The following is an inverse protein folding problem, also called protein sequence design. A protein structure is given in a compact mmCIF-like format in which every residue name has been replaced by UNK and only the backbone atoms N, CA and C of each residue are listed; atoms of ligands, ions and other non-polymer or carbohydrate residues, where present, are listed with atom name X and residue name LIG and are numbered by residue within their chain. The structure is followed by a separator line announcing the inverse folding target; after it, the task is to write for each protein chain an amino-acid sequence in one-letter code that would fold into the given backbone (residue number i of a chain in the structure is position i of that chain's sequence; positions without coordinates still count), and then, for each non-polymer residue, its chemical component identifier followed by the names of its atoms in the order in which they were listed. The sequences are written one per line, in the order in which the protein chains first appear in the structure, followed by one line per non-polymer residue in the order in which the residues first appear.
data_IF_382478336213
#
_entry.id   IF_382478336213
#
_cell.length_a   1.000
_cell.length_b   1.000
_cell.length_c   1.000
_cell.angle_alpha   90.00
_cell.angle_beta   90.00
_cell.angle_gamma   90.00
#
_symmetry.space_group_name_H-M   'P 1'
#
loop_
_entity.id
_entity.type
_entity.pdbx_description
1 polymer ?
#
# COMPACT_ATOMS: atom_id res chain seq x y z
N UNK A 1 -4.08 15.60 -20.05
CA UNK A 1 -2.56 15.42 -19.78
C UNK A 1 -2.73 16.10 -17.90
N UNK A 2 -2.03 15.71 -16.98
CA UNK A 2 -2.10 15.96 -15.80
C UNK A 2 -1.05 17.30 -15.66
N UNK A 3 -1.35 18.21 -14.46
CA UNK A 3 -0.65 19.40 -14.39
C UNK A 3 0.86 18.88 -14.06
N UNK A 4 2.51 18.97 -14.27
CA UNK A 4 3.35 18.46 -13.68
C UNK A 4 3.44 18.91 -12.22
N UNK A 5 2.70 19.63 -11.60
CA UNK A 5 2.84 19.96 -10.08
C UNK A 5 1.52 19.69 -9.69
N UNK A 6 0.45 18.25 -9.68
CA UNK A 6 -0.89 18.24 -9.67
C UNK A 6 -0.76 17.62 -8.00
N UNK A 7 0.69 17.32 -7.61
CA UNK A 7 0.41 16.56 -6.63
C UNK A 7 1.70 17.19 -5.47
N UNK A 8 2.02 18.06 -6.01
CA UNK A 8 2.72 18.96 -5.14
C UNK A 8 2.58 19.26 -4.03
N UNK A 9 3.71 19.48 -2.37
CA UNK A 9 3.26 19.49 -1.27
C UNK A 9 2.01 18.12 -0.56
N UNK A 10 2.23 16.74 -1.54
CA UNK A 10 1.36 15.85 -1.28
C UNK A 10 2.92 14.93 -0.61
N UNK A 11 2.13 13.80 -0.22
CA UNK A 11 3.26 12.89 0.98
C UNK A 11 2.45 11.44 0.71
N UNK A 12 2.76 10.54 0.05
CA UNK A 12 2.16 9.33 -0.45
C UNK A 12 3.18 8.35 0.38
N UNK A 13 2.40 7.47 1.00
CA UNK A 13 3.44 5.89 1.13
C UNK A 13 3.09 4.98 -0.13
N UNK A 14 3.54 4.33 -0.51
CA UNK A 14 3.35 2.91 -1.35
C UNK A 14 3.99 1.74 -1.22
N UNK A 15 3.22 1.06 -0.39
CA UNK A 15 3.45 -0.39 0.10
C UNK A 15 4.21 -1.11 -1.17
N UNK A 16 5.86 -1.88 -1.12
CA UNK A 16 5.99 -2.37 -1.69
C UNK A 16 6.53 -2.17 -3.24
N UNK A 17 6.91 -0.44 -3.13
CA UNK A 17 7.70 0.37 -3.62
C UNK A 17 8.78 0.40 -4.41
N UNK A 18 9.38 -0.54 -4.35
CA UNK A 18 11.07 -0.91 -4.69
C UNK A 18 10.38 -1.77 -5.78
N UNK A 19 9.75 -2.76 -6.53
CA UNK A 19 9.72 -3.03 -7.90
C UNK A 19 8.47 -3.15 -8.34
N UNK A 20 8.38 -3.37 -9.79
CA UNK A 20 6.86 -3.81 -10.60
C UNK A 20 5.99 -2.65 -10.36
N UNK A 21 4.49 -2.67 -10.16
CA UNK A 21 3.55 -1.34 -10.21
C UNK A 21 3.69 -0.62 -9.30
N UNK A 22 4.74 -1.19 -8.10
CA UNK A 22 4.87 0.07 -7.05
C UNK A 22 5.77 0.96 -7.10
N UNK A 23 7.05 0.28 -7.87
CA UNK A 23 8.23 1.25 -8.43
C UNK A 23 7.59 2.35 -9.58
N UNK A 24 6.73 1.65 -10.37
CA UNK A 24 6.48 2.76 -11.49
C UNK A 24 5.27 4.26 -11.00
N UNK A 25 4.25 3.13 -10.05
CA UNK A 25 3.76 4.52 -9.15
C UNK A 25 4.61 5.35 -8.61
N UNK A 26 5.26 5.23 -7.66
CA UNK A 26 6.14 5.55 -7.23
C UNK A 26 6.97 7.11 -8.22
N UNK A 27 7.07 6.63 -9.11
CA UNK A 27 7.86 7.20 -10.51
C UNK A 27 6.61 8.23 -10.68
N UNK A 28 6.05 7.61 -11.23
CA UNK A 28 4.92 9.00 -11.15
C UNK A 28 4.25 9.87 -10.42
N UNK A 29 3.88 9.32 -9.22
CA UNK A 29 4.00 10.74 -7.82
C UNK A 29 5.06 11.34 -8.07
N UNK A 30 6.66 10.73 -8.24
CA UNK A 30 7.49 12.08 -7.67
C UNK A 30 7.48 13.28 -8.90
N UNK A 31 7.34 12.60 -10.33
CA UNK A 31 7.11 13.03 -11.70
C UNK A 31 6.40 14.02 -11.77
N UNK A 32 4.87 13.88 -10.36
CA UNK A 32 3.91 15.07 -10.57
C UNK A 32 4.05 15.82 -9.01
N UNK A 33 4.89 15.96 -8.53
CA UNK A 33 5.59 16.73 -7.22
C UNK A 33 5.28 16.00 -5.86
N UNK A 34 4.76 15.29 -6.12
CA UNK A 34 4.72 14.46 -4.66
C UNK A 34 5.80 13.79 -3.63
N UNK A 35 6.08 13.95 -2.42
CA UNK A 35 7.06 13.37 -1.76
C UNK A 35 6.91 11.96 -1.77
N UNK A 36 7.37 11.22 -1.99
CA UNK A 36 6.78 9.63 -1.53
C UNK A 36 7.69 8.65 -0.41
N UNK A 37 6.92 7.97 0.14
CA UNK A 37 7.32 7.18 1.07
C UNK A 37 7.15 5.69 0.10
N UNK A 38 8.48 4.95 0.54
CA UNK A 38 8.25 3.23 0.36
C UNK A 38 8.45 2.12 0.90
N UNK A 39 7.98 1.54 1.04
CA UNK A 39 8.25 0.13 2.00
C UNK A 39 8.28 -1.10 1.74
N UNK A 40 9.07 -2.23 1.94
CA UNK A 40 9.07 -3.18 1.81
C UNK A 40 9.99 -4.16 2.38
N UNK A 41 10.03 -5.52 2.01
CA UNK A 41 10.98 -6.13 2.95
C UNK A 41 12.73 -6.31 2.52
N UNK A 42 13.20 -5.62 1.57
CA UNK A 42 14.08 -5.57 0.34
C UNK A 42 14.94 -4.66 0.53
N UNK A 43 15.94 -3.55 1.55
CA UNK A 43 16.33 -2.31 1.44
C UNK A 43 16.97 -1.77 0.46
N UNK A 44 17.96 -2.93 0.30
CA UNK A 44 18.52 -2.68 -0.95
C UNK A 44 18.10 -2.06 -2.47
N UNK A 45 16.77 -2.93 -2.45
CA UNK A 45 15.68 -2.78 -3.83
C UNK A 45 15.18 -1.32 -3.31
N UNK A 46 14.73 -1.55 -2.09
CA UNK A 46 13.85 -0.16 -1.85
C UNK A 46 15.25 1.33 -2.53
N UNK A 47 16.29 1.23 -1.74
CA UNK A 47 17.10 2.27 -2.22
C UNK A 47 17.51 1.82 -3.45
N UNK A 48 17.86 1.04 -4.42
CA UNK A 48 18.01 1.62 -5.65
C UNK A 48 16.96 1.82 -6.74
N UNK A 49 15.28 2.01 -6.33
CA UNK A 49 14.56 2.30 -6.58
C UNK A 49 14.57 3.92 -6.29
N UNK A 50 15.02 4.05 -5.23
CA UNK A 50 14.52 5.68 -4.60
C UNK A 50 16.09 6.11 -5.31
N UNK A 51 16.82 5.79 -6.01
CA UNK A 51 18.08 6.33 -6.02
C UNK A 51 17.64 6.48 -7.38
N UNK A 52 17.21 5.96 -8.24
CA UNK A 52 16.57 5.57 -9.82
C UNK A 52 16.13 6.78 -9.59
N UNK A 53 14.92 6.54 -9.12
CA UNK A 53 13.80 7.52 -9.36
C UNK A 53 13.87 9.40 -8.78
N UNK A 54 14.50 9.14 -8.56
CA UNK A 54 15.24 10.81 -7.90
C UNK A 54 16.37 11.53 -8.75
N UNK A 55 17.06 10.16 -9.38
CA UNK A 55 17.83 10.84 -10.78
C UNK A 55 16.95 11.05 -11.64
N UNK A 56 16.25 10.69 -11.90
CA UNK A 56 15.02 10.60 -13.19
C UNK A 56 14.61 12.20 -13.15
N UNK A 57 14.08 12.24 -11.63
CA UNK A 57 12.93 12.98 -11.83
C UNK A 57 13.24 14.39 -10.84
N UNK A 58 14.34 13.94 -10.21
CA UNK A 58 14.31 15.23 -8.97
C UNK A 58 13.35 14.37 -7.67
N UNK A 59 12.77 15.61 -7.05
CA UNK A 59 11.78 15.47 -6.22
C UNK A 59 12.22 14.71 -4.55
N UNK A 60 11.82 13.90 -3.63
CA UNK A 60 12.16 13.19 -2.53
C UNK A 60 11.59 11.73 -2.29
N UNK A 61 12.40 10.93 -2.41
CA UNK A 61 11.37 9.82 -2.20
C UNK A 61 12.25 9.07 -1.10
N UNK A 62 11.55 8.59 0.15
CA UNK A 62 12.25 7.82 1.25
C UNK A 62 11.65 6.73 0.89
N UNK A 63 12.77 6.17 2.21
CA UNK A 63 12.21 4.42 2.08
C UNK A 63 12.97 3.80 3.35
N UNK A 64 11.91 2.78 3.64
CA UNK A 64 12.04 2.37 5.22
C UNK A 64 11.83 0.73 4.79
N UNK A 65 12.92 -0.03 5.36
CA UNK A 65 12.67 -2.06 5.58
C UNK A 65 10.93 -1.98 6.19
N UNK A 66 10.15 -3.06 5.74
CA UNK A 66 8.97 -3.05 6.22
C UNK A 66 8.23 -4.87 5.91
N UNK A 67 8.32 -5.70 7.05
CA UNK A 67 7.12 -6.63 6.63
C UNK A 67 5.79 -6.09 7.22
N UNK A 68 5.00 -6.28 5.91
CA UNK A 68 4.24 -5.46 6.16
C UNK A 68 3.15 -6.74 6.87
N UNK A 69 3.29 -8.06 7.73
CA UNK A 69 2.86 -8.91 8.48
C UNK A 69 3.16 -8.43 10.04
N UNK A 70 4.01 -7.50 10.14
CA UNK A 70 4.56 -7.52 11.74
C UNK A 70 3.79 -6.15 12.14
N UNK A 71 2.71 -6.17 12.75
CA UNK A 71 1.90 -4.82 12.95
C UNK A 71 1.95 -3.82 13.78
N UNK A 72 3.35 -4.34 14.95
CA UNK A 72 3.98 -3.73 15.34
C UNK A 72 4.75 -3.04 14.60
N UNK A 73 5.77 -3.35 13.86
CA UNK A 73 7.00 -2.85 12.87
C UNK A 73 5.89 -1.68 12.36
N UNK A 74 4.49 -2.09 11.94
CA UNK A 74 4.02 -0.69 11.41
C UNK A 74 3.29 0.23 11.98
N UNK A 75 3.07 -0.09 13.02
CA UNK A 75 2.77 1.10 14.01
C UNK A 75 4.08 2.15 14.18
N UNK A 76 5.13 1.73 14.23
CA UNK A 76 6.35 2.46 14.84
C UNK A 76 6.46 3.11 13.64
N UNK A 77 6.63 2.86 12.30
CA UNK A 77 7.35 2.79 11.28
C UNK A 77 6.29 4.04 10.41
N UNK A 78 5.15 3.88 10.82
CA UNK A 78 3.79 4.88 10.47
C UNK A 78 4.36 5.96 11.70
N UNK A 79 4.29 5.78 13.09
CA UNK A 79 4.78 6.97 13.95
C UNK A 79 5.52 7.44 13.18
N UNK A 80 6.51 7.29 12.92
CA UNK A 80 8.21 8.05 12.37
C UNK A 80 7.46 8.41 11.13
N UNK A 81 6.64 8.38 10.49
CA UNK A 81 6.91 9.07 9.13
C UNK A 81 5.64 10.00 9.17
N UNK A 82 4.83 10.36 10.62
CA UNK A 82 3.69 10.92 10.72
C UNK A 82 4.60 11.86 11.84
N UNK A 83 5.55 11.86 12.27
CA UNK A 83 6.51 12.89 13.51
C UNK A 83 7.11 14.10 12.03
N UNK A 84 7.39 13.32 10.40
CA UNK A 84 7.63 14.76 9.88
C UNK A 84 6.62 15.18 9.63
N UNK A 85 5.45 15.01 9.44
CA UNK A 85 4.21 15.26 8.99
C UNK A 85 3.20 14.64 8.30
N UNK A 86 1.76 14.51 8.26
CA UNK A 86 1.08 13.57 7.97
C UNK A 86 1.40 13.39 6.33
N UNK A 87 0.63 12.00 6.16
CA UNK A 87 0.52 11.36 4.49
C UNK A 87 -0.50 11.95 4.25
N UNK A 88 -0.68 11.91 2.71
CA UNK A 88 -2.11 12.57 2.37
C UNK A 88 -2.41 11.22 1.36
N UNK A 89 -1.49 10.41 1.15
CA UNK A 89 -1.79 8.97 0.33
C UNK A 89 -1.61 7.70 1.16
N UNK A 90 -2.33 6.74 0.55
CA UNK A 90 -0.99 5.42 0.69
C UNK A 90 -1.95 4.66 -0.51
N UNK A 91 -0.77 4.43 -0.99
CA UNK A 91 -1.02 2.78 -1.94
C UNK A 91 -1.05 1.41 -1.05
N UNK A 92 -2.10 1.02 -1.55
CA UNK A 92 -1.85 -0.85 -0.74
C UNK A 92 -1.72 -1.55 -2.50
N UNK A 93 -0.20 -1.62 -2.12
CA UNK A 93 0.03 -2.58 -3.75
C UNK A 93 0.73 -4.08 -3.01
N UNK A 94 1.52 -3.87 -1.81
CA UNK A 94 2.73 -4.61 -1.16
C UNK A 94 1.41 -6.20 -1.72
N UNK A 95 2.26 -7.38 -2.28
CA UNK A 95 1.19 -8.53 -2.00
C UNK A 95 2.29 -10.06 -2.34
N UNK A 96 1.97 -11.07 -2.64
CA UNK A 96 2.69 -11.88 -2.63
C UNK A 96 1.51 -13.14 -3.13
N UNK A 97 1.91 -14.11 -4.00
CA UNK A 97 1.02 -15.14 -4.77
C UNK A 97 2.27 -16.00 -4.97
N UNK A 98 1.59 -17.49 -4.68
CA UNK A 98 1.84 -18.69 -5.82
C UNK A 98 0.60 -19.22 -6.39
N UNK A 99 0.73 -20.35 -7.14
CA UNK A 99 -0.19 -20.70 -7.99
C UNK A 99 -0.01 -22.25 -7.16
N UNK A 100 -0.77 -23.07 -7.18
CA UNK A 100 -1.44 -24.27 -6.32
C UNK A 100 -2.63 -25.26 -6.85
N UNK A 101 -2.88 -25.91 -6.54
CA UNK A 101 -4.04 -26.82 -6.79
C UNK A 101 -5.11 -26.41 -5.51
N UNK A 102 -5.75 -25.98 -4.94
CA UNK A 102 -6.78 -25.95 -3.43
C UNK A 102 -6.70 -27.57 -3.21
N UNK A 103 -6.70 -28.60 -3.56
CA UNK A 103 -6.33 -29.56 -2.77
C UNK A 103 -5.29 -29.83 -2.37
N UNK A 104 -3.88 -29.36 -3.34
CA UNK A 104 -2.23 -29.58 -2.39
C UNK A 104 -2.02 -28.65 -1.85
N UNK A 105 -2.82 -27.62 -1.34
CA UNK A 105 -3.05 -26.45 -0.65
C UNK A 105 -2.56 -26.75 1.03
N UNK A 106 -1.27 -26.56 1.44
CA UNK A 106 -1.47 -26.66 3.22
C UNK A 106 -2.32 -25.13 3.62
N UNK A 107 -2.63 -25.23 5.15
CA UNK A 107 -2.65 -24.31 5.70
C UNK A 107 -1.92 -23.33 5.96
N UNK A 108 -0.12 -23.45 6.10
CA UNK A 108 0.45 -22.58 6.00
C UNK A 108 0.89 -22.11 4.39
N UNK A 109 0.59 -22.94 3.73
CA UNK A 109 0.74 -22.02 2.37
C UNK A 109 -0.46 -21.15 1.91
N UNK A 110 -1.84 -21.30 2.28
CA UNK A 110 -2.63 -20.32 2.47
C UNK A 110 -2.48 -19.08 3.67
N UNK A 111 -1.80 -19.28 4.56
CA UNK A 111 -1.35 -18.24 5.42
C UNK A 111 -0.55 -17.35 5.40
N UNK A 112 0.49 -18.18 4.43
CA UNK A 112 1.76 -16.86 3.62
C UNK A 112 0.89 -15.99 2.66
N UNK A 113 0.11 -16.49 1.83
CA UNK A 113 -0.81 -15.17 1.25
C UNK A 113 -1.49 -14.31 1.83
N UNK A 114 -2.44 -15.19 2.85
CA UNK A 114 -3.57 -14.41 3.42
C UNK A 114 -2.43 -13.61 4.72
N UNK A 115 -1.50 -13.59 5.49
CA UNK A 115 -0.87 -13.18 5.95
C UNK A 115 -0.29 -11.43 5.09
N UNK A 116 0.69 -11.25 4.36
CA UNK A 116 0.43 -10.10 3.22
C UNK A 116 -0.31 -9.93 3.04
N UNK A 117 -0.90 -10.27 2.46
CA UNK A 117 -2.35 -9.40 1.16
C UNK A 117 -3.89 -9.36 2.01
N UNK A 118 -4.19 -9.68 2.84
CA UNK A 118 -5.12 -9.69 4.00
C UNK A 118 -4.91 -9.31 4.96
N UNK A 119 -4.06 -9.98 5.66
CA UNK A 119 -3.56 -8.86 7.19
C UNK A 119 -2.79 -7.26 7.35
N UNK A 120 -1.82 -7.91 6.67
CA UNK A 120 -0.79 -6.99 6.24
C UNK A 120 -1.60 -5.47 5.75
N UNK A 121 -2.48 -5.52 4.85
CA UNK A 121 -3.10 -4.53 4.41
C UNK A 121 -3.88 -3.85 4.88
N UNK A 122 -4.69 -4.65 6.11
CA UNK A 122 -5.61 -4.23 6.90
C UNK A 122 -4.77 -3.56 8.04
N UNK A 123 -3.60 -4.14 8.40
CA UNK A 123 -2.79 -3.23 9.45
C UNK A 123 -2.52 -1.82 9.07
N UNK A 124 -1.59 -1.79 7.90
CA UNK A 124 -1.22 -0.26 7.11
C UNK A 124 -1.90 0.86 7.36
N UNK A 125 -3.33 0.09 6.72
CA UNK A 125 -4.38 0.61 6.46
C UNK A 125 -5.14 1.83 7.89
N UNK A 126 -5.14 0.52 8.57
CA UNK A 126 -5.73 0.91 10.12
C UNK A 126 -4.68 2.04 10.82
N UNK A 127 -3.41 1.91 10.51
CA UNK A 127 -2.32 2.91 11.31
C UNK A 127 -2.51 4.29 10.81
N UNK A 128 -2.55 3.85 9.45
CA UNK A 128 -2.45 5.47 8.95
C UNK A 128 -3.94 6.07 8.62
N UNK A 129 -4.48 5.21 9.10
CA UNK A 129 -6.63 5.86 8.93
C UNK A 129 -6.57 6.38 10.40
N UNK A 130 -5.76 5.69 11.13
CA UNK A 130 -5.80 6.06 12.73
C UNK A 130 -5.40 7.14 13.07
N UNK A 131 -4.04 7.36 12.59
CA UNK A 131 -3.49 8.51 12.72
C UNK A 131 -3.86 9.54 11.56
N UNK A 132 -5.16 10.09 10.67
CA UNK A 132 -5.71 10.92 9.62
C UNK A 132 -7.11 11.40 10.85
N UNK A 133 -7.45 9.95 11.77
CA UNK A 133 -9.23 10.43 12.84
C UNK A 133 -8.37 10.97 14.00
N UNK A 134 -7.34 10.81 14.52
CA UNK A 134 -6.67 11.66 15.48
C UNK A 134 -6.25 13.18 15.16
N UNK A 135 -5.62 13.12 14.18
CA UNK A 135 -5.33 14.51 13.49
C UNK A 135 -6.31 15.38 13.17
N UNK A 136 -7.40 15.08 13.11
CA UNK A 136 -8.65 14.79 11.82
C UNK A 136 -8.05 15.41 10.58
N UNK A 137 -6.87 14.71 10.16
CA UNK A 137 -6.79 14.78 7.90
C UNK A 137 -7.40 14.24 7.58
N UNK A 138 -7.70 15.09 6.01
CA UNK A 138 -8.13 14.25 5.28
C UNK A 138 -7.03 13.45 4.46
N UNK A 139 -7.27 12.19 3.96
CA UNK A 139 -6.54 11.05 3.14
C UNK A 139 -7.46 10.54 1.74
N UNK A 140 -6.57 9.46 1.07
CA UNK A 140 -7.07 8.69 -0.05
C UNK A 140 -6.18 7.50 0.15
N UNK A 141 -7.10 6.32 -0.14
CA UNK A 141 -6.26 5.18 0.13
C UNK A 141 -6.89 4.45 -1.01
N UNK A 142 -5.78 4.19 -1.83
CA UNK A 142 -6.19 3.45 -2.79
C UNK A 142 -5.33 1.70 -2.79
N UNK A 143 -6.13 0.78 -3.06
CA UNK A 143 -5.58 -0.85 -2.62
C UNK A 143 -5.52 -1.36 -4.30
N UNK A 144 -5.07 -2.17 -4.43
CA UNK A 144 -4.47 -3.19 -6.00
C UNK A 144 -5.14 -3.72 -5.50
N UNK A 145 -6.53 -4.06 -6.42
CA UNK A 145 -6.82 -5.91 -6.37
C UNK A 145 -6.37 -6.69 -7.51
N UNK A 146 -7.46 -7.21 -7.79
CA UNK A 146 -6.81 -8.10 -9.16
C UNK A 146 -8.37 -8.26 -9.56
N UNK A 147 -8.35 -8.70 -10.98
CA UNK A 147 -9.73 -9.10 -11.34
C UNK A 147 -10.71 -10.49 -11.08
N UNK A 148 -9.65 -11.32 -10.64
CA UNK A 148 -10.37 -12.27 -10.41
C UNK A 148 -11.28 -12.08 -8.59
N UNK A 149 -11.38 -10.67 -8.00
CA UNK A 149 -12.48 -10.46 -7.02
C UNK A 149 -13.49 -10.80 -7.93
N UNK A 150 -14.17 -10.46 -8.74
CA UNK A 150 -15.41 -10.54 -9.43
C UNK A 150 -15.25 -11.82 -10.09
N UNK A 151 -13.98 -12.72 -10.95
CA UNK A 151 -14.69 -13.46 -11.82
C UNK A 151 -14.67 -14.53 -11.01
N UNK A 152 -13.58 -14.64 -9.85
CA UNK A 152 -12.74 -16.10 -9.43
C UNK A 152 -11.61 -16.17 -10.26
N UNK A 153 -10.57 -16.99 -9.95
CA UNK A 153 -9.83 -17.90 -10.98
C UNK A 153 -8.81 -19.18 -10.31
N UNK A 154 -8.62 -20.01 -10.98
CA UNK A 154 -8.33 -21.22 -10.15
C UNK A 154 -6.86 -21.44 -9.88
N UNK A 155 -6.43 -21.73 -9.10
CA UNK A 155 -5.33 -22.09 -8.70
C UNK A 155 -4.64 -20.82 -7.49
N UNK A 156 -5.11 -20.22 -7.32
CA UNK A 156 -5.34 -18.64 -6.73
C UNK A 156 -6.06 -18.01 -5.50
N UNK A 157 -6.72 -19.54 -5.01
CA UNK A 157 -7.52 -19.43 -4.04
C UNK A 157 -7.24 -18.28 -2.79
N UNK A 158 -6.06 -18.25 -2.15
CA UNK A 158 -5.90 -17.56 -1.32
C UNK A 158 -5.83 -16.33 -1.27
N UNK A 159 -4.69 -15.66 -2.44
CA UNK A 159 -4.81 -14.38 -3.17
C UNK A 159 -6.40 -13.75 -3.31
N UNK A 160 -7.53 -14.72 -4.36
CA UNK A 160 -8.36 -13.93 -4.51
C UNK A 160 -9.65 -13.81 -3.63
N UNK A 161 -9.55 -14.59 -2.23
CA UNK A 161 -10.04 -14.37 -1.11
C UNK A 161 -9.62 -13.64 -0.38
N UNK A 162 -8.74 -13.15 0.01
CA UNK A 162 -7.93 -11.94 0.36
C UNK A 162 -8.20 -10.52 -0.36
N UNK A 163 -7.73 -10.76 -1.57
CA UNK A 163 -8.33 -9.46 -2.66
C UNK A 163 -9.55 -8.95 -2.33
N UNK A 164 -10.72 -10.07 -2.69
CA UNK A 164 -11.98 -9.85 -2.43
C UNK A 164 -12.21 -9.50 -0.36
N UNK A 165 -11.93 -9.52 0.04
CA UNK A 165 -11.97 -9.40 1.78
C UNK A 165 -11.42 -7.26 1.66
N UNK A 166 -10.05 -7.28 0.87
CA UNK A 166 -9.53 -5.74 0.70
C UNK A 166 -10.77 -5.39 0.13
N UNK A 167 -11.74 -6.01 -1.05
CA UNK A 167 -12.78 -5.00 -1.63
C UNK A 167 -13.89 -4.98 -0.63
N UNK A 168 -14.17 -5.98 0.30
CA UNK A 168 -15.27 -5.16 1.24
C UNK A 168 -14.64 -4.13 2.59
N UNK A 169 -13.66 -4.22 2.98
CA UNK A 169 -13.12 -3.64 3.40
C UNK A 169 -12.85 -2.15 2.91
N UNK A 170 -12.33 -1.81 2.20
CA UNK A 170 -12.39 -0.35 1.38
C UNK A 170 -14.00 0.05 1.49
N UNK A 171 -15.13 -0.74 0.81
CA UNK A 171 -16.56 -0.33 0.55
C UNK A 171 -16.48 -0.17 2.49
N UNK A 172 -16.81 -0.78 3.64
CA UNK A 172 -16.34 -0.49 4.56
C UNK A 172 -16.45 0.59 5.15
N UNK A 173 -14.78 0.98 5.22
CA UNK A 173 -13.84 1.68 5.75
C UNK A 173 -14.64 3.03 4.89
N UNK A 174 -14.72 2.99 3.47
CA UNK A 174 -15.38 4.32 2.74
C UNK A 174 -16.52 4.80 3.30
N UNK A 175 -17.25 3.72 3.75
CA UNK A 175 -18.77 4.36 4.49
C UNK A 175 -18.37 4.92 5.98
N UNK A 176 -17.43 4.88 7.20
CA UNK A 176 -17.33 4.40 8.22
C UNK A 176 -16.52 6.09 8.38
N UNK A 177 -14.93 6.48 7.11
CA UNK A 177 -14.13 6.80 7.56
C UNK A 177 -14.61 8.26 6.53
N UNK A 178 -15.40 8.24 5.40
CA UNK A 178 -16.23 9.34 4.75
C UNK A 178 -16.71 10.32 5.25
N UNK A 179 -17.40 10.45 6.26
CA UNK A 179 -17.34 11.82 7.01
C UNK A 179 -16.32 12.67 7.74
N UNK A 180 -15.26 12.00 7.61
CA UNK A 180 -13.92 12.54 8.01
C UNK A 180 -12.79 13.03 7.00
N UNK A 181 -13.33 12.55 5.67
CA UNK A 181 -13.06 12.96 4.77
C UNK A 181 -11.83 12.09 4.22
N UNK A 182 -11.85 10.84 4.42
CA UNK A 182 -11.01 9.84 4.37
C UNK A 182 -11.50 9.19 3.23
N UNK A 183 -10.87 8.83 1.97
CA UNK A 183 -11.43 8.30 0.58
C UNK A 183 -10.95 6.95 0.97
N UNK A 184 -11.60 5.98 0.07
CA UNK A 184 -10.95 4.52 -0.08
C UNK A 184 -11.31 4.36 -1.03
N UNK A 185 -10.77 3.89 -1.95
CA UNK A 185 -11.06 3.16 -3.11
C UNK A 185 -10.05 1.74 -3.21
N UNK A 186 -10.66 0.99 -4.51
CA UNK A 186 -9.84 -0.09 -5.06
C UNK A 186 -10.12 -0.95 -6.33
#
# INVERSE_FOLDING_TARGET
MFDKNVLKGKRILVTGGGSGLGKEMTRHFVKYGAEVYICGRRENVLKDAADEIMSEHGGKVNYFPLDIRDAMSIEENIENVFNEGPLDGLVNNAAGNFISRTKDLSPNGFNAIASIVFHGTFYITNAVGKRWLELGHKGSIVSILATWVWTGSPFVVPSAMSKSGINAMTKSLAVEWGPHGIRLNS
#
